data_IF_366666630480
#
_entry.id   IF_366666630480
#
_cell.length_a   1.000
_cell.length_b   1.000
_cell.length_c   1.000
_cell.angle_alpha   90.00
_cell.angle_beta   90.00
_cell.angle_gamma   90.00
#
_symmetry.space_group_name_H-M   'P 1'
#
loop_
_entity.id
_entity.type
_entity.pdbx_description
1 polymer ?
#
# COMPACT_ATOMS: atom_id res chain seq x y z
N UNK A 1 7.70 5.84 -3.52
CA UNK A 1 7.57 6.42 -2.34
C UNK A 1 8.14 5.25 -1.43
N UNK A 2 9.29 6.05 -0.50
CA UNK A 2 9.76 5.14 0.75
C UNK A 2 9.12 5.08 1.73
N UNK A 3 8.36 4.42 2.12
CA UNK A 3 7.62 4.06 3.52
C UNK A 3 8.45 3.30 4.21
N UNK A 4 8.76 3.95 5.68
CA UNK A 4 9.22 2.67 6.63
C UNK A 4 8.42 2.52 7.41
N UNK A 5 7.91 1.03 7.97
CA UNK A 5 6.92 0.58 8.81
C UNK A 5 7.73 0.16 9.37
N UNK A 6 7.84 0.71 10.83
CA UNK A 6 8.13 -0.01 12.37
C UNK A 6 6.78 -0.62 12.88
N UNK A 7 6.94 -1.65 13.34
CA UNK A 7 6.05 -2.38 14.14
C UNK A 7 5.75 -2.25 15.99
N UNK A 8 6.73 -1.21 16.59
CA UNK A 8 6.65 -0.51 17.78
C UNK A 8 6.67 1.05 17.88
N UNK A 9 7.53 1.18 18.63
CA UNK A 9 7.48 2.64 18.87
C UNK A 9 8.47 3.16 17.43
N UNK A 10 7.47 4.74 17.24
CA UNK A 10 8.09 5.38 16.27
C UNK A 10 9.57 5.74 15.88
N UNK A 11 10.31 5.40 15.12
CA UNK A 11 11.94 5.92 15.73
C UNK A 11 12.04 7.56 15.22
N UNK A 12 13.09 7.81 15.67
CA UNK A 12 13.83 9.02 15.83
C UNK A 12 13.58 9.68 14.03
N UNK A 13 13.13 10.91 14.36
CA UNK A 13 13.50 11.55 13.14
C UNK A 13 15.21 11.27 12.33
N UNK A 14 15.86 11.78 13.07
CA UNK A 14 17.51 11.56 12.95
C UNK A 14 17.99 9.80 12.40
N UNK A 15 16.76 8.58 12.89
CA UNK A 15 17.09 7.54 12.51
C UNK A 15 16.36 7.13 10.91
N UNK A 16 15.18 7.88 10.86
CA UNK A 16 14.44 7.95 9.77
C UNK A 16 15.23 8.60 8.62
N UNK A 17 15.71 9.80 8.82
CA UNK A 17 17.02 10.49 8.22
C UNK A 17 18.20 9.54 7.64
N UNK A 18 18.89 8.74 8.80
CA UNK A 18 20.03 7.87 8.09
C UNK A 18 19.70 6.72 7.14
N UNK A 19 18.38 6.24 7.29
CA UNK A 19 17.72 4.92 6.73
C UNK A 19 17.86 5.52 5.53
N UNK A 20 16.97 7.19 5.54
CA UNK A 20 16.62 7.85 3.91
C UNK A 20 18.41 7.68 3.00
N UNK A 21 19.21 8.78 3.88
CA UNK A 21 20.36 8.61 3.46
C UNK A 21 21.17 7.04 2.80
N UNK A 22 21.27 6.04 3.66
CA UNK A 22 21.47 4.52 3.43
C UNK A 22 20.64 4.09 2.05
N UNK A 23 19.40 4.66 1.47
CA UNK A 23 18.75 4.31 0.70
C UNK A 23 18.83 4.48 -0.74
N UNK A 24 19.15 6.10 -0.46
CA UNK A 24 19.63 7.12 -1.54
C UNK A 24 20.87 6.25 -2.17
N UNK A 25 22.03 6.56 -1.06
CA UNK A 25 23.56 5.67 -1.46
C UNK A 25 23.13 4.11 -2.24
N UNK A 26 22.35 3.50 -1.50
CA UNK A 26 22.42 2.16 -2.55
C UNK A 26 21.64 2.60 -4.19
N UNK A 27 20.54 3.38 -4.07
CA UNK A 27 19.93 3.89 -5.32
C UNK A 27 21.31 4.01 -6.14
N UNK A 28 21.74 4.87 -5.66
CA UNK A 28 22.83 5.73 -6.60
C UNK A 28 24.53 4.35 -7.28
N UNK A 29 24.11 3.65 -6.16
CA UNK A 29 25.16 2.34 -6.22
C UNK A 29 24.97 1.62 -7.51
N UNK A 30 23.63 1.11 -7.63
CA UNK A 30 23.06 0.69 -8.60
C UNK A 30 22.76 1.31 -9.78
N UNK A 31 22.88 2.71 -10.00
CA UNK A 31 22.97 3.15 -11.09
C UNK A 31 21.19 4.00 -11.32
N UNK A 32 20.60 3.45 -10.03
CA UNK A 32 18.86 3.49 -10.46
C UNK A 32 18.64 4.94 -10.10
N UNK A 33 17.84 5.24 -11.24
CA UNK A 33 16.83 6.83 -10.43
C UNK A 33 15.48 7.15 -9.74
N UNK A 34 15.69 7.72 -8.39
CA UNK A 34 14.33 7.54 -7.97
C UNK A 34 13.11 8.84 -8.39
N UNK A 35 12.04 7.82 -8.48
CA UNK A 35 11.35 8.64 -9.13
C UNK A 35 10.27 9.20 -7.74
N UNK A 36 10.04 10.24 -8.08
CA UNK A 36 8.78 11.12 -6.96
C UNK A 36 7.40 10.66 -7.64
N UNK A 37 6.47 10.22 -6.76
CA UNK A 37 5.32 9.98 -7.26
C UNK A 37 4.29 10.48 -5.84
N UNK A 38 3.37 11.34 -6.70
CA UNK A 38 2.59 12.28 -6.37
C UNK A 38 1.16 11.39 -6.14
N UNK A 39 0.91 11.21 -5.00
CA UNK A 39 -0.23 10.26 -4.56
C UNK A 39 -1.68 11.03 -5.24
N UNK A 40 -2.72 10.10 -5.33
CA UNK A 40 -3.77 10.41 -6.29
C UNK A 40 -4.52 11.32 -5.23
N UNK A 41 -5.04 12.64 -5.44
CA UNK A 41 -6.02 13.50 -5.00
C UNK A 41 -7.75 13.01 -5.08
N UNK A 42 -7.82 12.02 -6.07
CA UNK A 42 -9.53 11.98 -6.23
C UNK A 42 -9.00 10.61 -6.98
N UNK A 43 -10.82 9.99 -6.91
CA UNK A 43 -10.85 8.93 -7.14
C UNK A 43 -10.19 8.33 -9.08
N UNK A 44 -10.33 9.22 -10.00
CA UNK A 44 -10.58 9.65 -10.89
C UNK A 44 -8.95 9.98 -11.91
N UNK A 45 -7.72 9.49 -10.07
CA UNK A 45 -6.73 9.58 -10.72
C UNK A 45 -5.68 8.41 -10.35
N UNK A 46 -6.87 7.99 -9.56
CA UNK A 46 -6.73 5.82 -9.50
C UNK A 46 -6.83 5.46 -11.15
N UNK A 47 -5.17 5.27 -11.46
CA UNK A 47 -4.91 4.13 -12.75
C UNK A 47 -5.44 2.73 -12.54
N UNK A 48 -6.96 2.83 -12.09
CA UNK A 48 -7.31 1.05 -12.68
C UNK A 48 -6.72 0.52 -14.17
N UNK A 49 -6.13 -0.80 -13.79
CA UNK A 49 -6.17 -1.45 -14.87
C UNK A 49 -7.79 -1.66 -15.80
N UNK A 50 -7.75 -1.29 -17.30
CA UNK A 50 -8.65 -1.03 -17.81
C UNK A 50 -9.13 -2.89 -18.29
N UNK A 51 -7.90 -3.26 -18.04
CA UNK A 51 -7.60 -4.80 -18.75
C UNK A 51 -7.17 -5.99 -17.43
N UNK A 52 -8.02 -6.75 -17.08
CA UNK A 52 -7.48 -7.92 -16.59
C UNK A 52 -6.10 -8.45 -16.85
N UNK A 53 -4.86 -8.55 -16.49
CA UNK A 53 -3.47 -8.80 -17.06
C UNK A 53 -4.00 -10.34 -17.44
N UNK A 54 -3.76 -10.51 -18.71
CA UNK A 54 -3.98 -12.19 -18.96
C UNK A 54 -3.13 -12.47 -19.23
N UNK A 55 -2.70 -13.47 -18.21
CA UNK A 55 -1.28 -13.80 -17.79
C UNK A 55 -0.50 -13.84 -16.48
N UNK A 56 0.24 -14.31 -16.28
CA UNK A 56 0.97 -14.49 -14.74
C UNK A 56 2.05 -13.31 -14.58
N UNK A 57 1.78 -12.13 -15.28
CA UNK A 57 1.97 -11.07 -14.32
C UNK A 57 1.63 -10.78 -12.98
N UNK A 58 2.10 -11.36 -12.00
CA UNK A 58 1.77 -11.53 -11.01
C UNK A 58 2.04 -10.29 -10.36
N UNK A 59 0.82 -9.58 -9.92
CA UNK A 59 0.77 -7.84 -9.14
C UNK A 59 1.93 -8.55 -8.11
N UNK A 60 2.86 -7.66 -7.97
CA UNK A 60 4.17 -7.74 -6.76
C UNK A 60 3.68 -7.76 -5.99
N UNK A 61 2.68 -6.62 -5.54
CA UNK A 61 1.92 -6.77 -4.35
C UNK A 61 0.77 -7.79 -3.79
N UNK A 62 0.29 -8.58 -5.02
CA UNK A 62 -0.56 -9.68 -4.41
C UNK A 62 -0.20 -10.98 -4.16
N UNK A 63 0.91 -11.80 -4.82
CA UNK A 63 1.77 -12.93 -4.71
C UNK A 63 2.74 -14.01 -3.71
N UNK A 64 2.86 -12.50 -3.20
CA UNK A 64 3.99 -13.02 -1.86
C UNK A 64 3.36 -11.85 -0.46
N UNK A 65 2.25 -11.23 -0.72
CA UNK A 65 1.94 -10.21 0.52
C UNK A 65 1.31 -11.23 1.43
N UNK A 66 2.01 -11.48 2.62
CA UNK A 66 1.02 -12.12 3.74
C UNK A 66 0.48 -10.78 4.61
N UNK A 67 -0.65 -10.94 4.53
CA UNK A 67 -1.75 -9.58 5.39
C UNK A 67 -1.61 -10.10 7.06
N UNK A 68 -0.37 -9.73 7.85
CA UNK A 68 -1.12 -9.51 8.95
C UNK A 68 -1.65 -8.88 10.21
N UNK A 69 -2.50 -7.87 9.35
CA UNK A 69 -2.96 -7.01 10.25
C UNK A 69 -4.17 -7.23 10.10
N UNK A 70 -5.44 -7.14 11.25
CA UNK A 70 -6.28 -6.85 11.76
C UNK A 70 -7.34 -5.60 11.16
N UNK A 71 -6.56 -4.70 11.01
CA UNK A 71 -7.23 -3.60 11.42
C UNK A 71 -6.78 -2.38 9.29
N UNK A 72 -8.03 -1.69 8.79
CA UNK A 72 -7.61 -1.34 7.66
C UNK A 72 -6.44 0.10 7.74
N UNK A 73 -6.16 0.90 9.05
CA UNK A 73 -5.28 1.55 8.79
C UNK A 73 -3.70 1.03 9.04
N UNK A 74 -3.48 -0.02 9.24
CA UNK A 74 -2.82 -0.89 9.22
C UNK A 74 -2.09 -0.77 7.89
N UNK A 75 -3.08 -1.38 6.70
CA UNK A 75 -3.26 -2.12 5.28
C UNK A 75 -3.03 -0.32 4.63
N UNK A 76 -3.51 0.70 4.81
CA UNK A 76 -3.09 1.70 3.82
C UNK A 76 -2.05 2.30 3.26
N UNK A 77 -1.29 2.31 4.57
CA UNK A 77 0.56 2.30 4.03
C UNK A 77 0.86 1.26 3.22
N UNK A 78 0.45 0.56 3.09
CA UNK A 78 1.32 -1.16 2.07
C UNK A 78 0.49 -0.62 0.89
N UNK A 79 -0.62 0.02 0.57
CA UNK A 79 -1.13 -0.16 -0.66
C UNK A 79 -1.14 0.63 -1.28
N UNK A 80 0.45 1.93 -0.60
CA UNK A 80 0.46 3.26 -0.92
C UNK A 80 -0.80 4.27 -0.96
N UNK A 81 -1.83 4.13 0.25
CA UNK A 81 -2.44 5.14 0.64
C UNK A 81 -2.64 5.80 2.54
N UNK A 82 -2.11 7.15 1.93
CA UNK A 82 -2.28 8.18 3.46
C UNK A 82 -3.21 7.92 4.32
N UNK A 83 -3.04 8.01 5.60
CA UNK A 83 -4.31 7.83 6.53
C UNK A 83 -5.40 8.90 6.05
N UNK A 84 -5.20 9.90 6.08
CA UNK A 84 -6.14 11.08 5.60
C UNK A 84 -6.48 11.01 3.41
N UNK A 85 -6.06 10.04 3.11
CA UNK A 85 -6.48 9.55 2.27
C UNK A 85 -8.38 9.86 1.91
N UNK A 86 -9.12 10.47 0.50
CA UNK A 86 -10.34 10.68 0.23
C UNK A 86 -11.01 8.74 0.69
N UNK A 87 -12.16 9.18 1.17
CA UNK A 87 -13.21 7.82 1.00
C UNK A 87 -12.93 7.11 -0.14
N UNK A 88 -13.23 7.99 -0.94
CA UNK A 88 -13.68 7.00 -2.58
C UNK A 88 -11.94 6.86 -3.03
N UNK A 89 -11.08 7.22 -2.80
CA UNK A 89 -9.85 6.81 -3.43
C UNK A 89 -9.33 5.42 -2.56
N UNK A 90 -9.68 5.27 -1.23
CA UNK A 90 -9.62 4.35 -0.47
C UNK A 90 -10.46 3.14 -0.58
N UNK A 91 -11.31 3.35 -1.41
CA UNK A 91 -12.61 2.39 -2.04
C UNK A 91 -12.07 1.83 -2.87
N UNK A 92 -11.31 2.24 -3.61
CA UNK A 92 -10.82 2.13 -5.06
C UNK A 92 -9.47 1.10 -4.79
N UNK A 93 -9.09 1.30 -4.23
CA UNK A 93 -7.46 0.66 -3.70
C UNK A 93 -7.94 -0.56 -2.51
N UNK A 94 -9.02 -0.41 -2.18
CA UNK A 94 -9.38 -1.57 -1.36
C UNK A 94 -9.86 -2.84 -2.03
N UNK A 95 -10.78 -2.15 -3.09
CA UNK A 95 -11.47 -3.56 -4.33
C UNK A 95 -10.26 -3.57 -4.88
N UNK A 96 -8.95 -2.71 -5.19
CA UNK A 96 -7.82 -3.76 -6.00
C UNK A 96 -7.17 -5.03 -4.74
N UNK A 97 -7.09 -4.33 -3.52
CA UNK A 97 -6.64 -5.56 -2.72
C UNK A 97 -7.25 -6.76 -2.28
N UNK A 98 -8.69 -6.15 -2.68
CA UNK A 98 -9.73 -7.91 -2.15
C UNK A 98 -9.83 -8.48 -3.65
N UNK A 99 -8.83 -8.22 -4.85
CA UNK A 99 -8.62 -9.09 -5.66
C UNK A 99 -7.37 -9.42 -5.97
N UNK A 100 -6.33 -9.72 -5.24
CA UNK A 100 -5.40 -10.09 -4.67
C UNK A 100 -5.48 -11.21 -4.25
N UNK A 101 -4.46 -12.71 -4.49
CA UNK A 101 -4.37 -14.04 -4.32
C UNK A 101 -4.60 -14.03 -2.66
N UNK A 102 -3.73 -12.86 -1.69
CA UNK A 102 -3.71 -12.49 -0.39
C UNK A 102 -4.96 -12.32 0.22
N UNK A 103 -5.85 -11.71 -0.29
CA UNK A 103 -7.13 -11.63 0.44
C UNK A 103 -7.97 -12.15 0.69
N UNK A 104 -8.35 -13.54 0.42
CA UNK A 104 -8.83 -15.00 1.48
C UNK A 104 -7.97 -15.94 2.72
N UNK A 105 -6.62 -14.70 2.54
CA UNK A 105 -6.48 -15.43 3.56
C UNK A 105 -6.02 -14.42 4.99
N UNK A 106 -6.15 -12.73 4.34
CA UNK A 106 -6.53 -12.11 5.38
C UNK A 106 -7.13 -12.36 6.48
N UNK A 107 -7.21 -11.69 7.84
CA UNK A 107 -7.61 -12.17 9.04
C UNK A 107 -9.30 -11.51 9.26
N UNK A 108 -10.20 -12.21 9.73
CA UNK A 108 -11.73 -11.82 9.66
C UNK A 108 -11.93 -10.55 10.30
N UNK A 109 -11.34 -10.17 11.27
CA UNK A 109 -11.40 -8.68 11.41
C UNK A 109 -11.44 -7.63 10.82
N UNK A 110 -10.32 -8.29 9.93
CA UNK A 110 -9.98 -7.19 8.56
C UNK A 110 -11.10 -7.43 7.55
N UNK A 111 -11.33 -8.25 7.41
CA UNK A 111 -12.61 -8.64 6.15
C UNK A 111 -14.06 -7.69 6.53
N UNK A 112 -14.25 -8.07 7.51
CA UNK A 112 -15.21 -7.25 8.25
C UNK A 112 -15.51 -5.82 8.33
N UNK A 113 -13.90 -5.63 8.80
CA UNK A 113 -13.66 -3.64 8.57
C UNK A 113 -13.95 -3.13 7.06
N UNK A 114 -13.22 -4.32 6.14
CA UNK A 114 -13.57 -3.70 4.73
C UNK A 114 -14.90 -3.66 4.27
N UNK A 115 -15.65 -4.82 4.72
CA UNK A 115 -16.70 -4.53 4.02
C UNK A 115 -18.00 -3.53 4.63
N UNK A 116 -17.50 -3.43 5.79
CA UNK A 116 -18.31 -2.36 7.19
C UNK A 116 -17.92 -0.82 5.89
N UNK A 117 -16.43 -0.79 5.55
CA UNK A 117 -16.10 0.68 4.86
C UNK A 117 -16.28 0.55 3.66
N UNK A 118 -16.86 -0.77 2.96
CA UNK A 118 -17.57 -0.81 1.43
C UNK A 118 -18.86 0.33 1.54
N UNK A 119 -19.36 -0.60 2.67
CA UNK A 119 -20.79 -0.22 2.81
C UNK A 119 -21.05 1.91 3.92
N UNK A 120 -20.01 1.70 4.09
CA UNK A 120 -20.05 3.22 4.68
C UNK A 120 -21.02 2.92 6.09
N UNK A 121 -20.48 2.02 6.77
CA UNK A 121 -21.09 1.82 8.10
C UNK A 121 -19.43 2.12 8.96
#
# INVERSE_FOLDING_TARGET
MFTLFYPGERPSPDTVEDHRALFRAAIDRLGLTTVEITPAATADEVLVPSVEPSGDAESAFGSHWYLPYDDLDRVWPHVGLRADAPREVKKVELRQLMRTPAWPAAPTALRLQAERFLRGE
#
